data_IF_981323012811
#
_entry.id   IF_981323012811
#
_cell.length_a   1.000
_cell.length_b   1.000
_cell.length_c   1.000
_cell.angle_alpha   90.00
_cell.angle_beta   90.00
_cell.angle_gamma   90.00
#
_symmetry.space_group_name_H-M   'P 1'
#
loop_
_entity.id
_entity.type
_entity.pdbx_description
1 polymer ?
#
# COMPACT_ATOMS: atom_id res chain seq x y z
N UNK A 1 15.38 -48.73 54.91
CA UNK A 1 16.10 -48.28 53.90
C UNK A 1 15.57 -47.48 52.81
N UNK A 2 15.03 -46.80 52.73
CA UNK A 2 13.84 -46.45 52.12
C UNK A 2 13.97 -45.79 50.86
N UNK A 3 13.36 -46.69 49.88
CA UNK A 3 13.14 -46.38 48.19
C UNK A 3 13.17 -45.14 47.94
N UNK A 4 13.96 -44.59 47.91
CA UNK A 4 13.19 -43.07 46.59
C UNK A 4 13.55 -42.97 45.09
N UNK A 5 12.67 -43.46 44.67
CA UNK A 5 12.05 -43.22 43.08
C UNK A 5 12.26 -41.66 42.98
N UNK A 6 13.17 -41.22 41.73
CA UNK A 6 12.82 -40.21 41.15
C UNK A 6 11.49 -40.17 40.42
N UNK A 7 10.54 -38.61 40.78
CA UNK A 7 9.21 -38.57 40.42
C UNK A 7 9.75 -38.25 38.65
N UNK A 8 9.12 -38.99 37.85
CA UNK A 8 8.82 -38.24 36.89
C UNK A 8 8.32 -36.80 36.59
N UNK A 9 9.29 -36.10 35.89
CA UNK A 9 8.81 -34.63 35.45
C UNK A 9 7.87 -34.70 34.46
N UNK A 10 6.77 -34.48 34.73
CA UNK A 10 5.42 -34.18 33.78
C UNK A 10 6.19 -33.30 33.12
N UNK A 11 6.44 -32.76 32.11
CA UNK A 11 6.40 -32.02 31.25
C UNK A 11 5.36 -31.59 31.25
N UNK A 12 4.80 -30.31 31.79
CA UNK A 12 3.10 -29.62 31.60
C UNK A 12 3.20 -29.10 30.26
N UNK A 13 2.46 -29.02 29.33
CA UNK A 13 2.14 -28.69 28.29
C UNK A 13 1.89 -27.20 28.40
N UNK A 14 2.95 -26.15 27.81
CA UNK A 14 2.79 -24.71 27.99
C UNK A 14 1.19 -24.57 27.45
N UNK A 15 1.00 -23.11 27.76
CA UNK A 15 -0.66 -22.54 27.52
C UNK A 15 -0.59 -22.41 26.02
N UNK A 16 -1.70 -22.83 25.53
CA UNK A 16 -2.39 -23.26 24.36
C UNK A 16 -2.27 -22.06 23.27
N UNK A 17 -1.95 -21.15 23.87
CA UNK A 17 -1.39 -19.92 22.57
C UNK A 17 0.16 -19.70 22.26
N UNK A 18 1.10 -20.57 23.20
CA UNK A 18 1.99 -20.53 22.99
C UNK A 18 2.70 -20.98 21.44
N UNK A 19 2.06 -21.89 21.51
CA UNK A 19 2.12 -22.99 20.34
C UNK A 19 2.04 -22.86 19.25
N UNK A 20 0.83 -21.84 19.09
CA UNK A 20 0.41 -21.34 18.34
C UNK A 20 1.27 -19.93 17.50
N UNK A 21 1.52 -19.31 18.32
CA UNK A 21 2.37 -17.90 18.18
C UNK A 21 4.11 -18.42 17.56
N UNK A 22 4.34 -19.26 18.68
CA UNK A 22 5.54 -19.71 17.64
C UNK A 22 5.59 -21.09 16.76
N UNK A 23 4.39 -21.20 16.31
CA UNK A 23 4.15 -21.45 14.35
C UNK A 23 4.01 -20.24 13.20
N UNK A 24 3.01 -19.58 13.68
CA UNK A 24 2.99 -18.47 13.28
C UNK A 24 3.83 -17.71 12.80
N UNK A 25 5.16 -17.12 14.00
CA UNK A 25 6.71 -17.05 13.58
C UNK A 25 7.43 -18.04 12.81
N UNK A 26 7.23 -19.15 12.85
CA UNK A 26 8.12 -20.05 12.07
C UNK A 26 7.83 -20.09 10.45
N UNK A 27 6.68 -19.88 10.61
CA UNK A 27 5.94 -19.45 9.03
C UNK A 27 6.17 -18.27 8.26
N UNK A 28 6.48 -17.34 8.95
CA UNK A 28 6.92 -15.51 8.88
C UNK A 28 8.33 -15.77 8.77
N UNK A 29 9.33 -16.54 9.13
CA UNK A 29 10.15 -16.77 8.67
C UNK A 29 10.63 -17.68 7.64
N UNK A 30 9.91 -18.73 7.35
CA UNK A 30 9.71 -19.48 6.31
C UNK A 30 9.45 -18.94 4.76
N UNK A 31 8.12 -17.47 4.87
CA UNK A 31 7.94 -16.63 4.53
C UNK A 31 9.36 -16.17 3.93
N UNK A 32 9.88 -15.16 4.58
CA UNK A 32 10.82 -14.19 4.52
C UNK A 32 12.14 -15.08 3.75
N UNK A 33 12.30 -16.05 3.98
CA UNK A 33 13.48 -16.91 2.86
C UNK A 33 13.24 -17.29 1.77
N UNK A 34 11.62 -17.21 1.76
CA UNK A 34 11.36 -17.84 0.22
C UNK A 34 10.67 -16.96 -0.77
N UNK A 35 10.71 -15.67 0.17
CA UNK A 35 10.72 -14.28 -0.74
C UNK A 35 11.92 -13.94 -1.30
N UNK A 36 13.22 -14.01 -0.38
CA UNK A 36 14.46 -13.62 -0.45
C UNK A 36 15.17 -14.37 -1.17
N UNK A 37 14.75 -16.01 -1.65
CA UNK A 37 15.35 -16.79 -2.29
C UNK A 37 14.79 -16.73 -3.92
N UNK A 38 13.30 -16.02 -3.63
CA UNK A 38 12.45 -15.93 -5.54
C UNK A 38 13.25 -14.56 -5.41
N UNK A 39 13.69 -13.18 -5.11
CA UNK A 39 14.24 -12.54 -5.09
C UNK A 39 15.62 -12.72 -5.89
N UNK A 40 16.53 -13.58 -5.15
CA UNK A 40 17.86 -14.18 -5.52
C UNK A 40 17.57 -14.47 -7.21
N UNK A 41 16.75 -15.72 -7.27
CA UNK A 41 16.42 -16.64 -8.64
C UNK A 41 16.38 -15.24 -9.31
N UNK A 42 15.51 -13.89 -9.41
CA UNK A 42 14.88 -13.19 -10.38
C UNK A 42 15.73 -12.51 -10.91
N UNK A 43 16.67 -12.25 -10.15
CA UNK A 43 17.93 -10.74 -9.84
C UNK A 43 18.26 -10.51 -11.45
N UNK A 44 19.00 -11.99 -12.17
CA UNK A 44 19.66 -11.32 -13.84
C UNK A 44 18.28 -11.26 -14.48
N UNK A 45 17.03 -11.53 -14.18
CA UNK A 45 16.28 -11.19 -15.03
C UNK A 45 15.52 -9.56 -15.22
N UNK A 46 15.61 -8.94 -13.49
CA UNK A 46 15.60 -7.71 -13.06
C UNK A 46 16.89 -6.97 -13.68
N UNK A 47 17.75 -7.07 -13.48
CA UNK A 47 18.76 -6.44 -14.13
C UNK A 47 18.90 -6.17 -15.23
N UNK A 48 18.40 -6.67 -16.10
CA UNK A 48 18.02 -7.26 -17.98
C UNK A 48 17.31 -5.97 -18.15
N UNK A 49 16.00 -6.05 -17.47
CA UNK A 49 14.99 -5.40 -17.74
C UNK A 49 14.26 -4.40 -17.39
N UNK A 50 15.39 -3.71 -16.37
CA UNK A 50 14.80 -2.57 -15.62
C UNK A 50 13.98 -3.00 -14.62
N UNK A 51 13.27 -4.29 -14.01
CA UNK A 51 12.70 -4.51 -12.55
C UNK A 51 13.21 -3.88 -11.84
N UNK A 52 12.13 -3.18 -10.95
CA UNK A 52 12.32 -2.68 -9.38
C UNK A 52 11.69 -3.16 -8.49
N UNK A 53 12.29 -3.36 -7.79
CA UNK A 53 11.82 -3.90 -6.93
C UNK A 53 10.68 -2.73 -5.90
N UNK A 54 9.27 -2.67 -5.32
CA UNK A 54 8.90 -1.71 -4.73
C UNK A 54 7.54 -2.30 -3.87
N UNK A 55 6.65 -1.40 -3.50
CA UNK A 55 5.57 -1.58 -2.19
C UNK A 55 6.68 -2.31 -0.48
N UNK A 56 6.05 -2.85 -0.03
CA UNK A 56 6.48 -3.30 1.50
C UNK A 56 7.85 -3.96 1.80
N UNK A 57 7.88 -4.82 0.73
CA UNK A 57 9.67 -5.57 0.35
C UNK A 57 10.60 -4.40 0.68
N UNK A 58 10.81 -3.63 -0.68
CA UNK A 58 10.91 -2.48 -0.78
C UNK A 58 11.57 -1.44 0.51
N UNK A 59 10.04 -1.40 0.90
CA UNK A 59 9.69 -0.25 2.13
C UNK A 59 10.84 -0.85 3.04
N UNK A 60 10.73 -2.24 3.36
CA UNK A 60 12.01 -2.70 4.58
C UNK A 60 13.52 -2.77 3.93
N UNK A 61 13.71 -2.82 2.92
CA UNK A 61 14.84 -2.65 2.20
C UNK A 61 15.59 -1.21 2.42
N UNK A 62 14.44 -0.14 2.54
CA UNK A 62 14.79 1.44 2.77
C UNK A 62 15.01 1.16 4.62
N UNK A 63 14.78 0.21 5.16
CA UNK A 63 14.56 0.17 6.76
C UNK A 63 13.76 0.13 7.52
N UNK A 64 12.90 0.51 6.81
CA UNK A 64 11.57 0.43 7.54
C UNK A 64 10.83 -0.74 7.74
N UNK A 65 9.66 -0.75 9.10
CA UNK A 65 9.28 -2.08 9.52
C UNK A 65 8.16 -2.24 8.77
N UNK A 66 8.28 -2.31 7.70
CA UNK A 66 6.67 -2.19 6.77
C UNK A 66 6.13 -3.71 6.98
N UNK A 67 5.11 -4.29 7.47
CA UNK A 67 4.69 -5.91 7.49
C UNK A 67 4.47 -6.05 5.96
N UNK A 68 5.04 -7.54 5.34
CA UNK A 68 4.97 -8.02 3.90
C UNK A 68 3.84 -9.03 4.06
N UNK A 69 3.02 -9.50 5.25
CA UNK A 69 2.22 -10.57 5.25
C UNK A 69 1.08 -9.77 4.66
N UNK A 70 0.36 -10.89 4.27
CA UNK A 70 -0.59 -10.79 2.77
C UNK A 70 -0.24 -10.14 1.84
N UNK A 71 1.40 -9.86 1.33
CA UNK A 71 1.62 -8.93 0.68
C UNK A 71 1.90 -9.81 -0.41
N UNK A 72 1.87 -9.59 -2.46
CA UNK A 72 2.64 -10.11 -3.20
C UNK A 72 3.66 -9.38 -3.17
N UNK A 73 5.27 -10.13 -4.09
CA UNK A 73 5.89 -9.34 -4.48
C UNK A 73 5.77 -8.23 -5.45
N UNK A 74 5.86 -7.08 -5.52
CA UNK A 74 6.06 -6.03 -6.55
C UNK A 74 7.45 -5.52 -6.91
N UNK A 75 7.14 -6.09 -8.55
CA UNK A 75 7.74 -5.51 -9.37
C UNK A 75 7.61 -4.65 -10.30
N UNK A 76 8.33 -3.09 -10.82
CA UNK A 76 7.42 -2.28 -11.21
C UNK A 76 8.87 -1.73 -12.90
N UNK A 77 8.26 -1.38 -13.69
CA UNK A 77 8.99 -0.56 -14.66
C UNK A 77 8.66 0.63 -15.34
N UNK A 78 9.11 1.82 -15.52
CA UNK A 78 9.11 2.22 -16.03
C UNK A 78 8.73 2.09 -17.67
N UNK A 79 9.67 1.42 -17.94
CA UNK A 79 9.88 1.64 -19.62
C UNK A 79 9.78 -0.50 -20.05
N UNK A 80 10.53 -0.53 -21.08
CA UNK A 80 10.75 -1.71 -21.91
C UNK A 80 9.73 -2.45 -22.32
N UNK A 81 10.10 -3.87 -22.55
CA UNK A 81 8.97 -4.51 -23.14
C UNK A 81 7.48 -4.60 -23.23
N UNK A 82 6.41 -5.36 -23.13
CA UNK A 82 5.24 -5.38 -23.38
C UNK A 82 5.29 -5.98 -21.41
N UNK A 83 4.22 -5.71 -20.74
CA UNK A 83 4.17 -6.48 -19.26
C UNK A 83 4.08 -7.70 -19.61
N UNK A 84 2.68 -8.30 -20.50
CA UNK A 84 2.92 -9.27 -20.77
C UNK A 84 4.30 -10.54 -21.22
N UNK A 85 5.00 -9.54 -22.17
CA UNK A 85 5.93 -10.63 -22.72
C UNK A 85 7.12 -10.67 -21.09
N UNK A 86 7.22 -9.08 -20.27
CA UNK A 86 8.23 -9.77 -18.92
C UNK A 86 7.66 -10.44 -18.38
N UNK A 87 6.37 -10.37 -17.83
CA UNK A 87 5.67 -11.82 -17.05
C UNK A 87 6.06 -13.10 -17.60
N UNK A 88 5.76 -13.22 -19.16
CA UNK A 88 5.96 -14.55 -19.75
C UNK A 88 7.95 -14.81 -19.23
N UNK A 89 8.57 -14.21 -19.48
CA UNK A 89 10.53 -14.03 -19.48
C UNK A 89 10.25 -14.60 -17.70
N UNK A 90 9.72 -14.03 -16.99
CA UNK A 90 10.01 -13.69 -15.44
C UNK A 90 9.23 -15.67 -15.49
N UNK A 91 8.19 -15.89 -15.27
CA UNK A 91 7.85 -16.56 -15.49
C UNK A 91 8.50 -18.49 -15.63
N UNK A 92 9.73 -18.28 -17.22
CA UNK A 92 9.90 -18.76 -17.90
C UNK A 92 11.49 -19.15 -16.70
N UNK A 93 12.27 -17.86 -16.47
CA UNK A 93 13.03 -17.61 -15.17
C UNK A 93 12.68 -17.90 -13.89
N UNK A 94 11.70 -18.12 -13.06
CA UNK A 94 10.90 -18.81 -12.07
C UNK A 94 11.18 -20.37 -12.54
N UNK A 95 10.60 -20.70 -13.33
CA UNK A 95 10.35 -22.45 -13.90
C UNK A 95 11.83 -22.79 -14.28
N UNK A 96 12.70 -22.36 -14.56
CA UNK A 96 14.24 -22.91 -14.79
C UNK A 96 14.56 -22.52 -13.26
N UNK A 97 14.48 -21.84 -12.45
CA UNK A 97 15.18 -22.09 -11.23
C UNK A 97 14.62 -23.35 -10.13
N UNK A 98 13.45 -23.93 -10.54
CA UNK A 98 12.77 -25.26 -10.03
C UNK A 98 11.24 -24.29 -9.76
N UNK A 99 10.71 -23.40 -9.73
CA UNK A 99 9.45 -23.10 -9.31
C UNK A 99 8.55 -23.38 -10.25
N UNK A 100 7.19 -23.59 -9.58
CA UNK A 100 6.11 -23.41 -10.21
C UNK A 100 5.35 -22.42 -10.42
N UNK A 101 5.09 -22.04 -11.58
CA UNK A 101 4.45 -20.88 -12.07
C UNK A 101 3.23 -20.65 -12.63
N UNK A 102 2.34 -20.14 -11.98
CA UNK A 102 0.72 -19.59 -12.98
C UNK A 102 0.38 -18.54 -13.50
N UNK A 103 -0.14 -18.25 -14.26
CA UNK A 103 -0.23 -17.17 -14.84
C UNK A 103 -1.22 -17.01 -15.35
N UNK A 104 -1.98 -15.91 -14.04
CA UNK A 104 -3.38 -15.43 -14.24
C UNK A 104 -3.44 -14.46 -15.57
N UNK A 105 -4.71 -14.43 -15.84
CA UNK A 105 -5.21 -13.01 -16.68
C UNK A 105 -5.03 -11.89 -16.00
N UNK A 106 -4.09 -10.64 -16.99
CA UNK A 106 -4.36 -9.51 -16.30
C UNK A 106 -4.54 -8.09 -17.31
N UNK A 107 -4.04 -7.08 -17.01
CA UNK A 107 -3.98 -6.03 -17.69
C UNK A 107 -3.11 -5.76 -18.76
N UNK A 108 -3.23 -4.76 -19.27
CA UNK A 108 -1.73 -4.05 -20.41
C UNK A 108 -0.55 -3.16 -18.97
N UNK A 109 -1.47 -2.87 -17.83
CA UNK A 109 -0.66 -2.16 -16.99
C UNK A 109 -0.71 -3.23 -15.48
N UNK A 110 -1.14 -4.13 -15.36
CA UNK A 110 -0.25 -5.13 -14.20
C UNK A 110 -0.78 -6.16 -14.76
N UNK A 111 0.12 -7.05 -14.52
CA UNK A 111 0.33 -8.76 -14.20
C UNK A 111 0.23 -9.32 -13.27
N UNK A 112 -0.01 -11.09 -12.85
CA UNK A 112 0.00 -10.88 -11.77
C UNK A 112 0.85 -12.77 -11.76
N UNK A 113 1.93 -13.52 -11.40
CA UNK A 113 2.14 -14.42 -10.87
C UNK A 113 2.02 -15.14 -9.70
N UNK A 114 1.38 -16.81 -10.02
CA UNK A 114 1.18 -17.08 -8.60
C UNK A 114 2.47 -17.90 -8.57
N UNK A 115 3.44 -18.53 -7.38
CA UNK A 115 4.55 -19.01 -7.72
C UNK A 115 4.56 -19.67 -6.18
N UNK A 116 4.88 -20.99 -6.24
CA UNK A 116 5.10 -21.94 -5.23
C UNK A 116 6.55 -22.87 -5.20
N UNK A 117 7.02 -23.28 -4.41
CA UNK A 117 8.32 -24.13 -4.63
C UNK A 117 7.30 -25.42 -5.19
N UNK A 118 8.52 -25.75 -5.97
CA UNK A 118 7.92 -26.99 -6.29
C UNK A 118 8.00 -28.25 -5.19
N UNK A 119 7.20 -29.44 -5.35
CA UNK A 119 7.11 -30.34 -4.74
C UNK A 119 8.65 -30.80 -4.40
N UNK A 120 8.96 -30.85 -3.11
CA UNK A 120 10.49 -31.55 -2.82
C UNK A 120 10.18 -32.99 -3.51
N UNK A 121 11.22 -34.15 -4.15
CA UNK A 121 10.64 -35.24 -4.76
C UNK A 121 10.50 -35.91 -2.93
N UNK A 122 9.83 -36.99 -3.04
CA UNK A 122 9.40 -37.83 -1.63
C UNK A 122 10.38 -38.79 -1.39
N UNK A 123 11.26 -38.83 -1.94
CA UNK A 123 12.69 -39.38 -1.16
C UNK A 123 12.97 -38.63 0.29
N UNK A 124 12.20 -37.73 0.82
CA UNK A 124 12.78 -38.03 2.75
C UNK A 124 12.62 -39.08 3.24
N UNK A 125 13.30 -38.98 4.31
CA UNK A 125 13.19 -40.52 4.83
C UNK A 125 11.99 -40.35 5.56
N UNK A 126 11.54 -42.39 6.06
CA UNK A 126 10.43 -42.58 6.24
C UNK A 126 9.97 -41.79 7.74
N UNK A 127 8.82 -40.49 7.91
CA UNK A 127 9.10 -40.18 9.15
C UNK A 127 8.50 -38.65 9.10
N UNK A 128 9.50 -37.98 8.46
CA UNK A 128 8.97 -36.49 7.85
C UNK A 128 7.44 -36.11 7.31
N UNK A 129 6.73 -35.89 8.49
CA UNK A 129 5.70 -35.38 8.12
C UNK A 129 5.56 -34.34 7.18
N UNK A 130 4.53 -34.33 5.91
CA UNK A 130 4.64 -33.63 4.75
C UNK A 130 4.56 -32.15 5.35
N UNK A 131 5.01 -31.63 5.14
CA UNK A 131 5.08 -29.75 5.41
C UNK A 131 3.76 -29.61 4.60
N UNK A 132 2.77 -28.71 5.24
CA UNK A 132 1.44 -28.33 5.52
C UNK A 132 1.69 -27.01 3.44
N UNK A 133 1.08 -27.30 2.68
CA UNK A 133 1.65 -26.76 1.35
C UNK A 133 1.02 -25.16 1.47
N UNK A 134 2.50 -24.50 1.71
CA UNK A 134 2.17 -22.43 1.53
C UNK A 134 1.23 -22.45 0.69
N UNK A 135 0.20 -21.63 0.81
CA UNK A 135 -0.11 -20.29 -0.23
C UNK A 135 1.07 -20.29 -1.37
N UNK A 136 0.44 -19.89 -2.46
CA UNK A 136 1.15 -19.53 -3.70
C UNK A 136 1.75 -18.13 -3.44
N UNK A 137 3.16 -17.96 -3.04
CA UNK A 137 3.69 -16.04 -3.58
C UNK A 137 2.72 -15.55 -4.07
N UNK A 138 2.19 -14.56 -4.85
CA UNK A 138 2.05 -13.54 -5.67
C UNK A 138 2.98 -12.89 -6.19
N UNK A 139 3.78 -12.51 -7.47
CA UNK A 139 4.48 -11.86 -7.61
C UNK A 139 3.52 -10.92 -8.91
N UNK A 140 2.98 -9.19 -8.42
CA UNK A 140 2.72 -8.41 -9.16
C UNK A 140 3.94 -8.02 -9.88
N UNK A 141 3.65 -7.63 -11.65
CA UNK A 141 3.95 -6.93 -12.21
C UNK A 141 3.61 -5.68 -12.43
N UNK A 142 3.71 -4.44 -12.22
CA UNK A 142 3.16 -3.07 -12.73
C UNK A 142 4.35 -2.10 -13.71
N UNK A 143 3.62 -1.07 -14.49
CA UNK A 143 4.42 -0.79 -15.28
C UNK A 143 3.86 0.95 -14.69
N UNK A 144 4.61 1.52 -13.97
CA UNK A 144 4.46 2.89 -13.55
C UNK A 144 5.65 3.77 -13.79
N UNK A 145 5.42 5.00 -13.52
CA UNK A 145 5.97 6.25 -14.18
C UNK A 145 6.92 6.41 -12.89
N UNK A 146 7.94 5.94 -13.02
CA UNK A 146 9.08 5.94 -11.50
C UNK A 146 9.59 7.15 -12.03
N UNK A 147 10.13 8.38 -11.30
CA UNK A 147 10.40 9.50 -11.05
C UNK A 147 11.66 9.55 -10.55
N UNK A 148 12.57 8.84 -10.20
CA UNK A 148 13.78 9.02 -9.55
C UNK A 148 14.15 7.04 -9.83
N UNK A 149 15.63 7.55 -10.58
CA UNK A 149 16.12 6.56 -10.35
C UNK A 149 16.28 5.28 -9.51
N UNK A 150 16.01 3.65 -9.68
CA UNK A 150 16.51 2.91 -8.85
C UNK A 150 17.40 2.97 -8.17
N UNK A 151 17.88 2.93 -6.40
CA UNK A 151 18.69 2.41 -6.11
C UNK A 151 18.89 0.86 -5.69
N UNK A 152 20.00 0.71 -5.21
CA UNK A 152 20.49 -0.86 -4.66
C UNK A 152 20.58 -0.76 -3.00
N UNK A 153 19.87 -0.38 -2.18
CA UNK A 153 20.51 -0.23 -0.86
C UNK A 153 21.03 -1.80 -0.51
N UNK A 154 22.40 -1.87 0.88
CA UNK A 154 23.01 -2.69 0.78
C UNK A 154 22.01 -4.02 1.31
N UNK A 155 22.29 -4.90 1.26
CA UNK A 155 21.49 -6.52 1.00
C UNK A 155 20.63 -6.94 0.41
N UNK A 156 19.89 -5.33 -0.68
CA UNK A 156 19.23 -6.03 -1.50
C UNK A 156 19.45 -6.58 -3.39
N UNK A 157 19.11 -7.82 -2.97
CA UNK A 157 19.46 -8.46 -4.27
C UNK A 157 18.77 -8.37 -5.53
N UNK A 158 17.80 -7.27 -5.50
CA UNK A 158 17.32 -6.78 -6.89
C UNK A 158 17.50 -5.35 -6.54
N UNK A 159 17.45 -4.45 -8.05
CA UNK A 159 17.47 -2.84 -7.93
C UNK A 159 15.70 -2.82 -7.44
N UNK A 160 15.71 -1.58 -6.30
CA UNK A 160 14.75 -1.13 -5.46
C UNK A 160 14.23 0.37 -6.06
N UNK A 161 13.14 0.65 -6.16
CA UNK A 161 12.40 1.71 -6.70
C UNK A 161 12.79 3.03 -5.26
N UNK A 162 13.37 3.85 -5.92
CA UNK A 162 13.42 4.97 -4.88
C UNK A 162 12.65 4.77 -3.53
N UNK A 163 12.70 5.40 -2.55
CA UNK A 163 11.89 5.61 -1.38
C UNK A 163 10.80 6.60 -1.59
N UNK A 164 10.77 7.25 -2.42
CA UNK A 164 10.01 8.84 -2.92
C UNK A 164 8.48 8.55 -3.91
N UNK A 165 9.16 7.05 -4.87
CA UNK A 165 8.06 6.31 -5.80
C UNK A 165 7.36 5.86 -4.99
N UNK A 166 8.68 4.65 -3.61
CA UNK A 166 7.81 3.89 -3.27
C UNK A 166 6.67 3.96 -2.11
N UNK A 167 7.12 5.40 -1.39
CA UNK A 167 5.65 5.56 -0.61
C UNK A 167 4.54 6.47 -1.65
N UNK A 168 4.91 7.23 -2.85
CA UNK A 168 3.93 7.42 -3.58
C UNK A 168 2.99 5.91 -4.19
N UNK A 169 3.80 4.78 -4.46
CA UNK A 169 3.40 3.66 -4.88
C UNK A 169 2.15 3.28 -3.72
N UNK A 170 2.56 3.47 -2.76
CA UNK A 170 1.84 2.71 -1.21
C UNK A 170 0.51 3.27 -1.06
N UNK A 171 0.92 4.78 -1.03
CA UNK A 171 -0.34 5.48 -1.23
C UNK A 171 -1.73 5.04 -2.10
N UNK A 172 -1.16 5.11 -3.47
CA UNK A 172 -1.95 4.99 -4.66
C UNK A 172 -2.28 2.83 -4.41
N UNK A 173 -1.72 2.00 -4.35
CA UNK A 173 -2.10 0.54 -3.85
C UNK A 173 -3.17 0.73 -2.85
N UNK A 174 -2.98 1.79 -2.04
CA UNK A 174 -4.18 1.38 -1.08
C UNK A 174 -5.46 1.86 -1.46
N UNK A 175 -5.45 3.19 -2.53
CA UNK A 175 -6.11 3.73 -3.17
C UNK A 175 -7.33 2.96 -3.77
N UNK A 176 -6.35 1.83 -4.87
CA UNK A 176 -6.38 0.96 -5.82
C UNK A 176 -7.41 -0.17 -4.43
N UNK A 177 -7.00 -0.59 -3.65
CA UNK A 177 -7.40 -2.24 -3.26
C UNK A 177 -8.27 -2.12 -1.80
N UNK A 178 -7.79 -0.96 -0.92
CA UNK A 178 -8.45 -0.45 0.68
C UNK A 178 -7.80 -1.99 1.01
N UNK A 179 -6.80 -2.34 0.68
CA UNK A 179 -6.39 -3.52 2.14
C UNK A 179 -5.74 -3.12 3.16
N UNK A 180 -5.99 -4.09 4.35
CA UNK A 180 -5.61 -4.16 5.50
C UNK A 180 -3.66 -3.90 5.25
N UNK A 181 -3.20 -4.29 4.76
CA UNK A 181 -1.94 -4.79 4.47
C UNK A 181 -1.38 -3.52 4.13
N UNK A 182 -2.19 -2.51 3.14
CA UNK A 182 -1.42 -1.48 1.89
C UNK A 182 -1.81 -0.72 3.57
N UNK A 183 -2.57 -0.45 3.84
CA UNK A 183 -2.26 0.29 5.13
C UNK A 183 -1.60 0.01 6.17
N UNK A 184 -1.42 -1.08 6.83
CA UNK A 184 -0.24 -1.17 7.65
C UNK A 184 1.27 -0.92 6.81
N UNK A 185 1.36 -0.88 5.64
CA UNK A 185 2.72 -0.35 4.61
C UNK A 185 2.81 1.04 4.82
N UNK A 186 1.36 1.56 4.05
CA UNK A 186 1.51 2.99 4.74
C UNK A 186 1.74 3.78 5.45
N UNK A 187 0.90 2.89 6.88
CA UNK A 187 1.30 3.51 8.05
C UNK A 187 2.94 3.11 8.69
N UNK A 188 3.27 2.68 7.93
CA UNK A 188 4.83 2.68 8.73
C UNK A 188 5.81 3.66 7.55
N UNK A 189 5.87 4.09 6.86
CA UNK A 189 6.02 5.23 6.24
C UNK A 189 6.13 6.43 7.52
N UNK A 190 4.95 6.56 8.11
CA UNK A 190 5.13 7.59 8.60
C UNK A 190 6.28 7.54 9.90
N UNK A 191 7.02 6.84 10.64
CA UNK A 191 8.19 7.08 10.98
C UNK A 191 9.44 8.02 10.10
N UNK A 192 8.89 8.03 9.09
CA UNK A 192 9.82 8.95 8.07
C UNK A 192 9.39 9.84 7.39
N UNK A 193 7.89 9.99 6.94
CA UNK A 193 7.49 10.91 6.06
C UNK A 193 5.71 11.58 6.67
N UNK A 194 5.81 12.97 6.29
CA UNK A 194 4.45 13.26 7.18
C UNK A 194 3.40 13.22 6.02
N UNK A 195 2.24 12.93 6.54
CA UNK A 195 0.84 12.81 5.69
C UNK A 195 0.74 13.95 4.16
N UNK A 196 1.19 14.91 4.89
CA UNK A 196 1.62 15.81 3.69
C UNK A 196 1.88 15.72 2.50
N UNK A 197 3.59 15.09 3.10
CA UNK A 197 4.03 14.62 1.72
C UNK A 197 3.77 13.56 0.93
N UNK A 198 3.18 12.58 2.09
CA UNK A 198 2.92 11.61 0.81
C UNK A 198 1.59 11.73 0.09
N UNK A 199 0.92 12.58 0.04
CA UNK A 199 -0.70 13.34 -0.67
C UNK A 199 0.15 13.95 -1.45
N UNK A 200 1.62 14.77 -1.48
CA UNK A 200 2.47 15.44 -2.46
C UNK A 200 2.37 14.45 -3.30
N UNK A 201 3.71 13.41 -2.79
CA UNK A 201 3.89 12.50 -3.58
C UNK A 201 3.51 11.67 -4.21
N UNK A 202 2.17 11.59 -3.82
CA UNK A 202 1.23 10.52 -4.56
C UNK A 202 0.45 11.26 -5.95
N UNK A 203 -0.07 12.55 -5.58
CA UNK A 203 -0.53 13.51 -7.15
C UNK A 203 0.42 13.83 -7.47
N UNK A 204 1.84 14.25 -7.47
CA UNK A 204 2.96 14.06 -8.33
C UNK A 204 2.88 13.34 -9.15
N UNK A 205 2.37 11.78 -8.79
CA UNK A 205 2.86 10.33 -9.57
C UNK A 205 1.76 10.16 -10.48
N UNK A 206 0.71 10.00 -9.67
CA UNK A 206 -0.74 10.18 -10.44
C UNK A 206 -1.83 11.95 -10.38
N UNK A 207 -2.13 12.26 -11.89
CA UNK A 207 -2.68 12.96 -11.54
C UNK A 207 -3.88 12.96 -11.89
N UNK A 208 -4.79 12.00 -11.73
CA UNK A 208 -6.33 11.31 -11.46
C UNK A 208 -6.57 11.22 -9.70
N UNK A 209 -5.69 11.13 -8.90
CA UNK A 209 -4.69 11.23 -7.41
C UNK A 209 -6.16 11.97 -6.52
N UNK A 210 -7.17 11.74 -5.81
CA UNK A 210 -7.62 12.93 -4.86
C UNK A 210 -7.29 12.37 -3.61
N UNK A 211 -7.35 13.41 -2.46
CA UNK A 211 -7.29 13.65 -1.33
C UNK A 211 -8.73 12.47 -0.58
N UNK A 212 -10.02 13.28 -1.71
CA UNK A 212 -11.24 12.44 -1.18
C UNK A 212 -10.85 10.62 -1.65
N UNK A 213 -10.35 10.56 -2.41
CA UNK A 213 -10.55 8.91 -2.68
C UNK A 213 -9.24 8.38 -1.79
N UNK A 214 -8.44 8.88 -1.47
CA UNK A 214 -7.45 8.09 -0.59
C UNK A 214 -8.28 8.80 0.94
N UNK A 215 -9.10 9.60 1.96
CA UNK A 215 -9.85 9.47 2.74
C UNK A 215 -10.66 8.34 2.76
N UNK A 216 -11.44 8.26 2.02
CA UNK A 216 -12.70 7.18 1.92
C UNK A 216 -11.65 5.73 1.85
N UNK A 217 -10.82 5.39 1.14
CA UNK A 217 -10.03 4.02 1.23
C UNK A 217 -9.56 4.21 2.59
N UNK A 218 -8.85 5.01 3.53
CA UNK A 218 -7.82 5.18 5.04
C UNK A 218 -9.57 4.33 5.50
N UNK A 219 -10.38 4.78 5.58
CA UNK A 219 -11.68 4.45 5.92
C UNK A 219 -11.93 2.73 6.19
N UNK A 220 -12.36 2.75 4.99
CA UNK A 220 -12.57 0.94 4.40
C UNK A 220 -11.23 0.00 4.66
N UNK A 221 -10.50 0.43 4.52
CA UNK A 221 -8.84 -0.17 5.00
C UNK A 221 -8.95 -0.19 6.45
N UNK A 222 -9.13 0.70 7.38
CA UNK A 222 -9.42 0.68 8.57
C UNK A 222 -10.41 -0.06 9.23
N UNK A 223 -11.35 0.04 8.60
CA UNK A 223 -13.06 -0.73 9.11
C UNK A 223 -11.98 -2.41 9.08
N UNK A 224 -11.37 -2.83 7.78
CA UNK A 224 -11.06 -4.40 7.59
C UNK A 224 -9.69 -4.72 8.46
N UNK A 225 -9.28 -3.89 9.49
CA UNK A 225 -8.17 -4.06 10.11
C UNK A 225 -8.40 -4.98 11.35
N UNK A 226 -7.95 -6.46 12.27
CA UNK A 226 -8.11 -6.81 13.39
C UNK A 226 -8.15 -5.71 14.23
N UNK A 227 -8.96 -6.72 15.65
CA UNK A 227 -9.32 -5.86 16.62
C UNK A 227 -7.72 -5.05 17.69
N UNK A 228 -6.96 -6.04 16.99
CA UNK A 228 -5.38 -5.73 18.09
C UNK A 228 -4.63 -4.21 17.46
N UNK A 229 -5.28 -4.28 16.00
CA UNK A 229 -4.04 -3.21 15.37
C UNK A 229 -4.86 -1.65 15.59
N UNK A 230 -5.16 -1.38 16.82
CA UNK A 230 -5.58 -0.01 17.29
C UNK A 230 -4.94 1.05 16.76
N UNK A 231 -3.33 1.00 17.17
CA UNK A 231 -2.55 2.10 16.35
C UNK A 231 -2.65 2.70 15.05
N UNK A 232 -2.65 1.69 14.27
CA UNK A 232 -2.97 1.67 12.95
C UNK A 232 -4.48 2.35 12.40
N UNK A 233 -5.66 1.82 12.93
CA UNK A 233 -6.98 2.19 12.73
C UNK A 233 -7.02 3.39 13.41
N UNK A 234 -6.74 3.80 14.28
CA UNK A 234 -6.94 5.67 15.15
C UNK A 234 -6.22 5.97 13.89
N UNK A 235 -4.80 5.93 13.96
CA UNK A 235 -3.97 7.28 13.20
C UNK A 235 -4.83 6.99 11.14
N UNK A 236 -5.89 5.90 10.86
CA UNK A 236 -6.04 6.11 9.65
C UNK A 236 -7.26 6.99 9.86
N UNK A 237 -7.82 6.60 10.58
CA UNK A 237 -9.11 7.47 11.02
C UNK A 237 -9.04 9.26 11.53
N UNK A 238 -8.33 9.02 11.81
CA UNK A 238 -7.73 10.63 12.44
C UNK A 238 -7.46 11.40 11.06
N UNK A 239 -6.47 10.61 10.52
CA UNK A 239 -5.95 11.31 9.03
C UNK A 239 -7.16 11.12 7.43
N UNK A 240 -7.70 10.71 7.57
CA UNK A 240 -9.19 10.58 6.24
C UNK A 240 -10.36 11.74 7.06
N UNK A 241 -10.77 12.00 8.78
CA UNK A 241 -10.77 12.77 9.31
C UNK A 241 -10.36 14.76 8.45
N UNK A 242 -9.30 14.77 9.03
CA UNK A 242 -7.90 15.50 8.65
C UNK A 242 -8.92 15.65 6.99
N UNK A 243 -8.22 14.97 6.60
CA UNK A 243 -8.79 15.35 4.98
C UNK A 243 -10.11 15.44 4.43
N UNK A 244 -10.69 15.44 5.17
CA UNK A 244 -11.98 16.15 5.09
C UNK A 244 -12.63 17.53 5.54
N UNK A 245 -11.63 17.24 6.31
CA UNK A 245 -12.01 19.10 7.06
C UNK A 245 -11.02 20.15 6.19
N UNK A 246 -10.12 19.31 5.34
CA UNK A 246 -9.06 20.16 4.08
C UNK A 246 -10.32 20.59 3.12
N UNK A 247 -10.90 19.09 2.52
CA UNK A 247 -11.57 19.50 1.71
C UNK A 247 -12.92 20.28 1.63
N UNK A 248 -13.75 20.42 2.96
CA UNK A 248 -14.18 21.42 3.78
C UNK A 248 -13.95 22.56 3.27
N UNK A 249 -13.11 23.15 3.98
CA UNK A 249 -12.45 24.58 3.81
C UNK A 249 -11.90 24.72 2.56
N UNK A 250 -11.48 23.74 1.57
CA UNK A 250 -10.70 24.49 0.48
C UNK A 250 -11.96 24.85 -0.63
N UNK A 251 -13.03 23.96 -0.39
CA UNK A 251 -14.64 24.05 -1.26
C UNK A 251 -15.18 25.16 -0.67
N UNK A 252 -15.33 25.54 0.63
CA UNK A 252 -15.55 27.22 1.57
C UNK A 252 -14.93 27.95 0.83
N UNK A 253 -13.72 28.08 0.50
CA UNK A 253 -13.18 29.10 -0.16
C UNK A 253 -13.37 29.16 -1.71
N UNK A 254 -13.88 28.20 -2.64
CA UNK A 254 -13.91 27.80 -3.91
C UNK A 254 -15.27 28.80 -4.06
N UNK A 255 -16.14 28.69 -3.13
CA UNK A 255 -17.35 29.20 -3.26
C UNK A 255 -17.94 30.59 -3.09
N UNK A 256 -16.46 30.75 -2.62
CA UNK A 256 -16.70 32.54 -1.81
C UNK A 256 -16.92 32.66 -0.29
N UNK A 257 -16.50 33.06 0.91
CA UNK A 257 -16.87 33.24 1.86
C UNK A 257 -18.74 34.08 2.14
N UNK A 258 -19.65 32.72 1.43
CA UNK A 258 -20.51 33.26 1.63
C UNK A 258 -20.97 33.49 3.11
N UNK A 259 -20.68 34.66 3.39
CA UNK A 259 -20.88 35.35 5.06
C UNK A 259 -22.19 35.63 4.53
N UNK A 260 -23.36 34.98 5.25
CA UNK A 260 -24.91 35.71 5.42
C UNK A 260 -25.10 36.94 6.06
N UNK A 261 -23.82 37.74 6.57
CA UNK A 261 -24.05 38.64 7.34
C UNK A 261 -23.56 40.51 6.03
N UNK A 262 -22.47 39.83 5.34
CA UNK A 262 -22.83 40.87 4.37
C UNK A 262 -23.65 40.95 3.44
N UNK A 263 -24.56 40.07 2.97
CA UNK A 263 -25.46 40.08 1.83
C UNK A 263 -26.39 40.88 2.71
N UNK A 264 -26.44 41.36 3.90
CA UNK A 264 -27.61 42.26 4.66
C UNK A 264 -26.99 43.63 4.43
N UNK A 265 -25.46 44.32 4.65
CA UNK A 265 -24.98 45.10 4.33
C UNK A 265 -25.47 45.90 2.79
N UNK A 266 -25.15 45.13 1.92
CA UNK A 266 -25.21 45.63 0.43
C UNK A 266 -27.15 45.79 0.32
N UNK A 267 -27.82 45.50 1.05
CA UNK A 267 -29.48 45.87 1.23
C UNK A 267 -29.48 46.94 1.44
N UNK A 268 -29.11 47.63 2.57
CA UNK A 268 -28.98 48.62 3.73
C UNK A 268 -28.35 50.25 2.33
N UNK A 269 -27.03 50.04 1.26
CA UNK A 269 -26.60 50.51 0.79
C UNK A 269 -27.30 50.87 -0.64
N UNK A 270 -28.52 50.67 -0.95
CA UNK A 270 -29.34 50.78 -1.46
C UNK A 270 -30.42 51.45 -1.36
N UNK A 271 -30.18 51.17 -0.23
CA UNK A 271 -31.63 52.10 0.35
C UNK A 271 -31.48 53.67 0.91
N UNK A 272 -30.49 54.00 0.84
CA UNK A 272 -29.61 55.50 1.13
C UNK A 272 -29.11 56.31 0.09
N UNK A 273 -29.50 55.72 -1.37
CA UNK A 273 -29.03 56.88 -2.26
C UNK A 273 -30.18 57.81 -2.32
N UNK A 274 -30.09 59.01 -2.02
CA UNK A 274 -31.24 60.48 -2.29
C UNK A 274 -31.13 60.46 -3.65
N UNK A 275 -31.79 60.17 -4.41
CA UNK A 275 -32.04 60.44 -5.75
C UNK A 275 -33.50 61.41 -5.60
N UNK A 276 -32.80 62.75 -5.72
CA UNK A 276 -34.02 63.72 -6.02
C UNK A 276 -33.36 64.67 -7.29
N UNK A 277 -34.29 64.92 -8.17
CA UNK A 277 -35.61 64.91 -8.62
C UNK A 277 -35.77 65.25 -10.21
N UNK A 278 -36.42 64.96 -10.70
CA UNK A 278 -37.14 65.48 -12.29
C UNK A 278 -38.48 64.67 -12.37
N UNK A 279 -39.88 65.32 -12.19
CA UNK A 279 -40.97 65.41 -12.84
C UNK A 279 -41.21 66.73 -12.66
N UNK A 280 -41.03 67.23 -13.39
CA UNK A 280 -41.42 68.94 -13.70
C UNK A 280 -41.38 68.77 -15.15
N UNK A 281 -43.03 69.26 -15.58
CA UNK A 281 -43.56 70.14 -16.31
C UNK A 281 -44.11 68.82 -17.75
N UNK A 282 -44.56 68.31 -17.79
CA UNK A 282 -45.26 67.91 -19.27
C UNK A 282 -46.99 68.88 -19.10
N UNK A 283 -46.79 69.98 -19.73
CA UNK A 283 -47.80 70.77 -20.33
C UNK A 283 -47.60 71.78 -21.41
N UNK A 284 -48.17 71.70 -22.72
CA UNK A 284 -49.03 72.04 -23.36
C UNK A 284 -48.80 71.54 -24.94
N UNK A 285 -50.36 71.09 -24.94
CA UNK A 285 -50.17 70.85 -26.88
C UNK A 285 -49.88 71.65 -27.97
N UNK A 286 -50.31 71.18 -29.05
CA UNK A 286 -50.16 71.69 -30.81
C UNK A 286 -48.81 71.91 -31.22
#
# INVERSE_FOLDING_TARGET
MDDTSPAHLVDEPGPPGDRERVRDRDRELDRDRDRAALLAAVQPYCLRHGLTLAGPDALRLHGLAAPVRGTDLLLVTAEGPPLADLATGLAETLRAAGHRVQTPPGTARRRQLAVSAAEQPLNGAPGETPRAELPPLGVELRREPLRHPPTLPDGAPVPVAALDDTAALAVLTLCERALPADLQALHALTDHRREGELLSLAGAFDEDFTARALADRLETAAALLPPEATGTRQWAETWAQDLRLDLLETTALADGLHDPYLDHLDHLDRLDSPDSPDQAERSDDL
#
